data_IF_021636187157
#
_entry.id   IF_021636187157
#
_cell.length_a   1.000
_cell.length_b   1.000
_cell.length_c   1.000
_cell.angle_alpha   90.00
_cell.angle_beta   90.00
_cell.angle_gamma   90.00
#
_symmetry.space_group_name_H-M   'P 1'
#
loop_
_entity.id
_entity.type
_entity.pdbx_description
1 polymer ?
#
# COMPACT_ATOMS: atom_id res chain seq x y z
N UNK A 1 10.49 1.79 -15.57
CA UNK A 1 9.04 1.88 -14.96
C UNK A 1 8.18 1.14 -15.08
N UNK A 2 8.17 0.03 -14.18
CA UNK A 2 7.08 -1.13 -14.94
C UNK A 2 6.09 -0.92 -13.61
N UNK A 3 6.30 0.06 -12.60
CA UNK A 3 4.74 0.12 -11.46
C UNK A 3 5.18 1.24 -10.81
N UNK A 4 4.36 2.17 -10.94
CA UNK A 4 4.56 3.43 -9.98
C UNK A 4 2.90 3.35 -9.46
N UNK A 5 3.72 3.42 -7.75
CA UNK A 5 2.26 3.54 -6.25
C UNK A 5 2.29 4.53 -5.85
N UNK A 6 1.14 5.52 -5.25
CA UNK A 6 1.26 6.62 -4.83
C UNK A 6 0.73 6.96 -3.99
N UNK A 7 0.30 7.04 -2.93
CA UNK A 7 -0.11 7.07 -1.76
C UNK A 7 -1.16 6.38 -1.76
N UNK A 8 -1.04 4.51 -1.99
CA UNK A 8 -2.04 3.78 -1.66
C UNK A 8 -2.66 4.19 -0.51
N UNK A 9 -3.80 3.53 -0.21
CA UNK A 9 -4.63 3.85 1.41
C UNK A 9 -5.71 2.54 1.08
N UNK A 10 -5.55 1.82 1.68
CA UNK A 10 -6.61 0.20 2.06
C UNK A 10 -6.92 0.32 3.60
N UNK A 11 -8.20 0.70 3.80
CA UNK A 11 -8.90 0.59 5.57
C UNK A 11 -10.41 0.12 5.19
N UNK A 12 -10.37 -0.33 5.87
CA UNK A 12 -11.57 -1.31 5.95
C UNK A 12 -12.50 -0.94 7.35
N UNK A 13 -13.48 -0.70 7.45
CA UNK A 13 -14.43 0.06 8.27
C UNK A 13 -14.91 -1.44 9.48
N UNK A 14 -14.65 -1.02 10.73
CA UNK A 14 -14.59 -2.04 11.69
C UNK A 14 -16.37 -1.15 12.18
N UNK A 15 -16.95 -1.85 12.99
CA UNK A 15 -18.23 -0.85 13.79
C UNK A 15 -17.73 0.37 14.57
N UNK A 16 -19.03 1.12 14.73
CA UNK A 16 -19.04 2.76 15.30
C UNK A 16 -18.25 3.55 14.66
N UNK A 17 -18.60 3.20 13.16
CA UNK A 17 -17.41 4.33 12.78
C UNK A 17 -16.03 3.75 12.67
N UNK A 18 -15.50 3.00 13.48
CA UNK A 18 -14.76 3.13 13.28
C UNK A 18 -13.56 2.43 12.04
N UNK A 19 -12.03 2.85 11.58
CA UNK A 19 -11.24 2.47 10.43
C UNK A 19 -9.88 1.29 11.24
N UNK A 20 -10.12 0.16 10.27
CA UNK A 20 -8.77 -0.39 10.07
C UNK A 20 -7.96 -0.05 9.07
N UNK A 21 -6.76 0.92 9.37
CA UNK A 21 -5.71 1.23 8.16
C UNK A 21 -4.91 -0.03 7.61
N UNK A 22 -5.56 -0.59 7.00
CA UNK A 22 -4.45 -2.12 6.38
C UNK A 22 -3.07 -1.40 5.84
N UNK A 23 -3.27 -0.60 5.16
CA UNK A 23 -2.28 0.02 4.10
C UNK A 23 -2.60 1.86 4.47
N UNK A 24 -1.50 2.74 4.83
CA UNK A 24 -1.56 4.15 5.15
C UNK A 24 -0.62 4.70 4.45
N UNK A 25 -0.93 5.41 2.96
CA UNK A 25 0.32 6.33 2.26
C UNK A 25 1.08 5.68 1.70
N UNK A 26 0.98 4.69 1.50
CA UNK A 26 2.67 4.12 1.01
C UNK A 26 2.57 4.37 -0.41
N UNK A 27 4.36 4.59 -0.81
CA UNK A 27 4.47 4.73 -1.92
C UNK A 27 5.48 4.47 -2.91
N UNK A 28 5.67 3.84 -3.83
CA UNK A 28 6.94 3.19 -4.06
C UNK A 28 6.95 2.98 -5.70
N UNK A 29 7.88 2.56 -6.21
CA UNK A 29 7.72 2.61 -7.94
C UNK A 29 8.76 1.15 -8.09
N UNK A 30 8.80 0.39 -9.11
CA UNK A 30 9.34 -1.01 -9.05
C UNK A 30 9.80 -0.67 -10.61
N UNK A 31 10.96 -0.74 -11.04
CA UNK A 31 11.19 -1.44 -12.20
C UNK A 31 11.15 -2.35 -12.77
N UNK A 32 11.92 -2.49 -14.02
CA UNK A 32 11.60 -3.84 -14.74
C UNK A 32 12.83 -4.58 -14.03
N UNK A 33 12.58 -5.95 -14.07
CA UNK A 33 13.90 -6.64 -13.69
C UNK A 33 14.33 -6.76 -11.82
N UNK A 34 13.36 -5.34 -11.30
CA UNK A 34 14.03 -5.63 -9.99
C UNK A 34 12.94 -6.25 -8.85
N UNK A 35 13.37 -6.80 -7.74
CA UNK A 35 12.72 -7.86 -7.36
C UNK A 35 12.62 -6.80 -5.75
N UNK A 36 11.03 -6.99 -5.31
CA UNK A 36 10.66 -6.49 -4.68
C UNK A 36 10.39 -7.64 -3.34
N UNK A 37 10.28 -7.40 -2.59
CA UNK A 37 9.95 -8.12 -1.28
C UNK A 37 9.12 -7.63 -0.30
N UNK A 38 8.35 -7.58 0.03
CA UNK A 38 7.68 -7.10 1.27
C UNK A 38 7.64 -7.71 2.65
N UNK A 39 7.90 -6.93 3.28
CA UNK A 39 7.81 -7.88 4.90
C UNK A 39 7.36 -6.94 5.87
N UNK A 40 6.58 -7.40 7.17
CA UNK A 40 5.73 -7.01 8.12
C UNK A 40 5.83 -8.31 8.87
#
# INVERSE_FOLDING_TARGET
MLLEVKDLRMYYEVGDGGFVKAVDGVSFNLDREEALGIVG
#
